data_IF_075446843871
#
_entry.id   IF_075446843871
#
_cell.length_a   1.000
_cell.length_b   1.000
_cell.length_c   1.000
_cell.angle_alpha   90.00
_cell.angle_beta   90.00
_cell.angle_gamma   90.00
#
_symmetry.space_group_name_H-M   'P 1'
#
loop_
_entity.id
_entity.type
_entity.pdbx_description
1 polymer ?
#
# COMPACT_ATOMS: atom_id res chain seq x y z
N UNK A 1 -23.12 -22.24 -3.10
CA UNK A 1 -24.57 -21.16 -3.19
C UNK A 1 -25.11 -21.13 -2.02
N UNK A 2 -24.56 -19.84 -1.05
CA UNK A 2 -24.16 -19.58 0.42
C UNK A 2 -24.28 -18.10 0.73
N UNK A 3 -24.64 -17.38 -0.10
CA UNK A 3 -24.32 -15.99 -0.44
C UNK A 3 -26.20 -15.54 -0.22
N UNK A 4 -27.06 -15.73 0.31
CA UNK A 4 -28.64 -16.08 0.32
C UNK A 4 -28.68 -15.23 1.70
N UNK A 5 -28.28 -15.12 2.80
CA UNK A 5 -28.44 -14.35 3.85
C UNK A 5 -27.70 -13.37 4.55
N UNK A 6 -26.76 -12.68 3.72
CA UNK A 6 -25.70 -12.05 4.50
C UNK A 6 -26.72 -10.88 3.97
N UNK A 7 -27.46 -9.80 4.89
CA UNK A 7 -28.14 -8.24 5.19
C UNK A 7 -27.05 -7.46 5.46
N UNK A 8 -26.23 -6.46 4.54
CA UNK A 8 -25.68 -5.59 5.42
C UNK A 8 -26.61 -4.28 5.54
N UNK A 9 -26.34 -3.93 6.78
CA UNK A 9 -27.10 -2.72 7.03
C UNK A 9 -26.57 -1.60 6.41
N UNK A 10 -27.59 -0.48 5.66
CA UNK A 10 -27.24 0.36 5.46
C UNK A 10 -27.06 1.17 6.57
N UNK A 11 -25.41 1.84 6.43
CA UNK A 11 -24.93 3.23 7.39
C UNK A 11 -24.87 4.12 6.84
N UNK A 12 -25.92 5.09 7.84
CA UNK A 12 -25.90 6.35 7.50
C UNK A 12 -25.44 7.12 8.08
N UNK A 13 -24.43 7.70 7.25
CA UNK A 13 -23.76 8.83 8.18
C UNK A 13 -24.12 10.28 7.97
N UNK A 14 -24.14 11.53 9.11
CA UNK A 14 -24.37 12.86 8.60
C UNK A 14 -23.51 13.61 8.21
N UNK A 15 -22.44 13.18 7.58
CA UNK A 15 -21.83 14.46 6.45
C UNK A 15 -21.51 13.55 4.85
N UNK A 16 -21.53 14.36 4.15
CA UNK A 16 -21.55 14.29 2.68
C UNK A 16 -19.93 13.77 2.62
N UNK A 17 -19.52 12.23 1.86
CA UNK A 17 -18.25 11.63 1.43
C UNK A 17 -17.44 12.91 0.72
N UNK A 18 -16.40 13.51 0.79
CA UNK A 18 -15.59 14.19 -0.38
C UNK A 18 -14.89 13.16 -0.90
N UNK A 19 -13.82 13.57 -2.39
CA UNK A 19 -12.98 13.16 -3.20
C UNK A 19 -12.46 14.05 -3.90
N UNK A 20 -10.49 13.55 -3.88
CA UNK A 20 -10.06 13.96 -4.15
C UNK A 20 -10.21 14.34 -5.82
N UNK A 21 -9.78 15.73 -6.99
CA UNK A 21 -10.04 15.47 -7.96
C UNK A 21 -9.06 14.40 -8.98
N UNK A 22 -9.38 14.38 -10.17
CA UNK A 22 -7.94 12.94 -11.03
C UNK A 22 -7.84 11.66 -10.52
N UNK A 23 -9.10 11.21 -10.13
CA UNK A 23 -8.66 9.77 -9.61
C UNK A 23 -8.28 9.00 -10.44
N UNK A 24 -9.08 8.71 -11.92
CA UNK A 24 -8.23 8.10 -13.05
C UNK A 24 -6.91 8.14 -13.43
N UNK A 25 -6.59 9.46 -13.16
CA UNK A 25 -4.92 9.61 -13.52
C UNK A 25 -4.10 9.24 -12.34
N UNK A 26 -4.75 9.58 -11.48
CA UNK A 26 -3.89 8.45 -10.22
C UNK A 26 -3.86 6.88 -10.02
N UNK A 27 -4.64 6.46 -10.28
CA UNK A 27 -4.80 4.99 -10.47
C UNK A 27 -4.09 4.35 -11.32
N UNK A 28 -4.15 5.41 -12.81
CA UNK A 28 -2.90 4.81 -14.07
C UNK A 28 -1.43 4.78 -13.49
N UNK A 29 -1.06 6.29 -13.16
CA UNK A 29 0.22 6.53 -12.14
C UNK A 29 0.40 5.47 -11.60
N UNK A 30 -0.40 4.78 -10.38
CA UNK A 30 -0.10 3.79 -9.19
C UNK A 30 -0.03 2.65 -9.95
N UNK A 31 -0.74 2.51 -11.33
CA UNK A 31 -0.37 1.01 -12.15
C UNK A 31 0.81 0.94 -12.86
N UNK A 32 1.08 2.27 -13.29
CA UNK A 32 2.50 1.97 -13.95
C UNK A 32 3.88 2.21 -12.33
N UNK A 33 3.24 2.30 -11.46
CA UNK A 33 4.28 2.80 -10.76
C UNK A 33 4.47 1.32 -9.98
N UNK A 34 3.49 0.20 -9.69
CA UNK A 34 3.28 -1.13 -9.15
C UNK A 34 3.67 -2.37 -10.15
N UNK A 35 3.81 -1.77 -11.35
CA UNK A 35 4.53 -2.64 -12.28
C UNK A 35 6.05 -2.46 -12.53
N UNK A 36 6.20 -1.55 -12.38
CA UNK A 36 7.42 -0.78 -12.47
C UNK A 36 8.57 -1.23 -11.48
N UNK A 37 7.77 -1.68 -9.98
CA UNK A 37 8.25 -2.47 -8.94
C UNK A 37 7.99 -4.19 -8.84
N UNK A 38 7.59 -4.26 -10.18
CA UNK A 38 7.18 -5.97 -9.77
C UNK A 38 6.15 -6.53 -8.89
N UNK A 39 5.47 -5.25 -8.03
CA UNK A 39 3.86 -5.55 -7.45
C UNK A 39 2.68 -6.60 -8.16
N UNK A 40 3.43 -6.57 -9.11
CA UNK A 40 2.05 -7.47 -10.52
C UNK A 40 2.88 -8.68 -10.95
N UNK A 41 3.33 -9.48 -10.24
CA UNK A 41 4.18 -10.63 -10.83
C UNK A 41 3.38 -11.25 -12.18
N UNK A 42 2.04 -11.60 -12.56
CA UNK A 42 0.92 -12.20 -12.80
C UNK A 42 -0.05 -12.10 -13.47
N UNK A 43 -0.52 -11.64 -14.70
CA UNK A 43 -1.84 -10.76 -15.26
C UNK A 43 -2.52 -10.95 -14.15
N UNK A 44 -3.15 -12.57 -13.38
CA UNK A 44 -3.96 -12.20 -12.24
C UNK A 44 -3.95 -11.46 -11.61
N UNK A 45 -2.78 -10.78 -10.60
CA UNK A 45 -2.29 -10.28 -9.84
C UNK A 45 -2.62 -8.45 -10.28
N UNK A 46 -2.50 -8.41 -11.86
CA UNK A 46 -2.69 -7.64 -12.36
C UNK A 46 -3.86 -6.84 -12.20
N UNK A 47 -4.55 -7.69 -13.01
CA UNK A 47 -6.28 -7.79 -12.60
C UNK A 47 -6.88 -7.63 -11.57
N UNK A 48 -6.41 -7.84 -10.15
CA UNK A 48 -6.58 -7.90 -9.01
C UNK A 48 -6.25 -6.17 -8.80
N UNK A 49 -5.17 -6.16 -8.78
CA UNK A 49 -4.73 -4.81 -8.77
C UNK A 49 -5.90 -3.28 -9.59
N UNK A 50 -5.75 -3.40 -10.18
CA UNK A 50 -6.64 -2.57 -11.48
C UNK A 50 -8.42 -3.40 -10.92
N UNK A 51 -8.95 -3.43 -9.85
CA UNK A 51 -9.93 -3.68 -9.85
C UNK A 51 -9.93 -3.25 -8.17
N UNK A 52 -9.10 -2.91 -7.34
CA UNK A 52 -9.14 -3.03 -6.08
C UNK A 52 -9.33 -1.44 -5.78
N UNK A 53 -8.81 -0.78 -6.83
CA UNK A 53 -9.20 0.73 -7.09
C UNK A 53 -8.32 1.54 -5.80
N UNK A 54 -7.17 0.97 -5.51
CA UNK A 54 -6.44 1.44 -4.39
C UNK A 54 -6.26 3.32 -4.70
N UNK A 55 -6.04 3.64 -5.58
CA UNK A 55 -6.51 5.64 -5.58
C UNK A 55 -7.56 6.01 -5.13
N UNK A 56 -8.96 5.40 -5.54
CA UNK A 56 -10.21 6.13 -5.28
C UNK A 56 -10.22 5.79 -4.17
N UNK A 57 -9.54 4.97 -3.29
CA UNK A 57 -9.62 4.75 -1.71
C UNK A 57 -9.26 5.81 -1.05
N UNK A 58 -7.42 5.69 -1.72
CA UNK A 58 -7.11 7.16 -1.37
C UNK A 58 -7.21 8.45 -1.41
N UNK A 59 -8.13 8.58 -2.55
CA UNK A 59 -8.70 9.88 -2.65
C UNK A 59 -9.72 10.57 -1.96
N UNK A 60 -10.81 9.16 -1.43
CA UNK A 60 -11.74 9.45 -0.57
C UNK A 60 -11.05 9.41 0.95
N UNK A 61 -10.37 8.95 1.49
CA UNK A 61 -9.75 8.87 2.74
C UNK A 61 -8.77 10.31 2.93
N UNK A 62 -8.15 10.85 1.93
CA UNK A 62 -7.37 12.04 2.04
C UNK A 62 -8.15 12.90 0.93
N UNK A 63 -8.93 13.91 0.81
CA UNK A 63 -9.58 14.42 -0.58
C UNK A 63 -9.05 15.73 -0.53
N UNK A 64 -7.94 16.16 0.08
CA UNK A 64 -7.06 17.26 0.63
C UNK A 64 -6.08 17.53 0.56
N UNK A 65 -6.04 15.96 0.59
CA UNK A 65 -4.17 16.47 0.10
C UNK A 65 -3.36 16.63 -1.30
N UNK A 66 -2.33 16.94 -1.06
CA UNK A 66 -1.72 17.22 -2.13
C UNK A 66 -1.14 16.05 -2.93
N UNK A 67 -1.47 16.35 -4.79
CA UNK A 67 -1.32 15.40 -5.55
C UNK A 67 -0.13 14.49 -5.40
N UNK A 68 0.99 15.19 -5.01
CA UNK A 68 2.12 14.18 -4.68
C UNK A 68 2.06 13.39 -3.62
N UNK A 69 1.41 14.07 -2.24
CA UNK A 69 1.35 12.90 -1.15
C UNK A 69 0.35 12.25 -1.27
N UNK A 70 -0.50 12.02 -2.05
CA UNK A 70 -2.18 11.06 -2.16
C UNK A 70 -1.25 10.07 -3.33
N UNK A 71 -0.68 10.13 -4.38
CA UNK A 71 0.04 9.02 -4.96
C UNK A 71 1.09 8.68 -4.20
N UNK A 72 1.73 9.29 -3.79
CA UNK A 72 2.46 8.41 -2.36
C UNK A 72 1.96 7.06 -1.66
N UNK A 73 0.92 7.86 -1.11
CA UNK A 73 -0.31 7.20 -0.09
C UNK A 73 -1.06 5.93 -0.93
N UNK A 74 -1.49 5.96 -2.79
CA UNK A 74 -2.40 5.09 -3.26
C UNK A 74 -1.09 4.35 -3.59
N UNK A 75 0.18 4.71 -4.04
CA UNK A 75 1.09 3.46 -3.90
C UNK A 75 1.33 2.61 -2.58
N UNK A 76 1.40 3.20 -1.27
CA UNK A 76 1.67 2.27 -0.32
C UNK A 76 0.63 1.64 -0.09
N UNK A 77 -0.67 1.93 -0.12
CA UNK A 77 -1.81 1.09 -0.33
C UNK A 77 -1.79 0.19 -1.04
N UNK A 78 -1.35 0.48 -2.39
CA UNK A 78 -1.21 -0.89 -3.18
C UNK A 78 -0.19 -1.96 -2.49
N UNK A 79 1.01 -1.45 -2.25
CA UNK A 79 2.14 -2.41 -1.45
C UNK A 79 1.55 -3.09 0.17
N UNK A 80 0.89 -2.61 0.48
CA UNK A 80 0.73 -2.73 2.11
C UNK A 80 -0.23 -3.75 1.68
N UNK A 81 -1.59 -3.87 1.01
CA UNK A 81 -2.51 -4.98 0.14
C UNK A 81 -1.84 -5.86 -0.52
N UNK A 82 -0.60 -6.01 -1.47
CA UNK A 82 0.05 -7.08 -2.03
C UNK A 82 0.80 -7.83 -1.24
N UNK A 83 1.26 -6.79 -0.26
CA UNK A 83 2.58 -7.62 0.80
C UNK A 83 1.47 -8.48 1.69
N UNK A 84 0.73 -7.80 2.56
CA UNK A 84 -0.48 -8.65 3.10
C UNK A 84 -0.62 -10.00 2.37
N UNK A 85 -1.77 -9.83 1.24
CA UNK A 85 -1.87 -10.77 0.49
C UNK A 85 -0.84 -11.99 -0.40
N UNK A 86 0.13 -11.94 -0.26
CA UNK A 86 1.30 -12.44 -1.02
C UNK A 86 2.27 -12.95 -0.13
N UNK A 87 2.46 -12.67 1.17
CA UNK A 87 3.95 -12.44 2.02
C UNK A 87 3.11 -12.81 3.44
N UNK A 88 2.07 -12.22 4.08
CA UNK A 88 2.19 -12.16 5.13
C UNK A 88 0.50 -12.95 5.29
N UNK A 89 -0.59 -13.08 4.58
CA UNK A 89 -1.80 -13.99 4.51
C UNK A 89 -1.34 -15.31 4.05
N UNK A 90 -0.63 -16.04 4.33
CA UNK A 90 -0.22 -17.29 4.91
C UNK A 90 -0.76 -18.35 5.90
N UNK A 91 -1.48 -19.60 5.15
CA UNK A 91 -2.55 -20.65 6.40
C UNK A 91 -1.58 -20.93 7.28
N UNK A 92 0.02 -20.75 7.32
CA UNK A 92 0.94 -21.65 8.04
C UNK A 92 1.56 -20.54 8.88
N UNK A 93 2.20 -21.15 9.82
CA UNK A 93 2.79 -20.27 10.98
C UNK A 93 4.18 -19.76 10.50
N UNK A 94 4.47 -18.23 11.21
CA UNK A 94 5.52 -17.55 10.47
C UNK A 94 6.80 -18.58 10.17
N UNK A 95 7.03 -18.40 8.61
CA UNK A 95 7.89 -19.16 7.96
C UNK A 95 9.19 -18.46 7.85
N UNK A 96 10.32 -18.94 7.91
CA UNK A 96 11.63 -18.04 7.73
C UNK A 96 11.75 -17.21 6.74
N UNK A 97 11.30 -17.19 5.37
CA UNK A 97 10.70 -16.23 4.31
C UNK A 97 10.14 -15.42 5.30
N UNK A 98 8.91 -15.27 5.62
CA UNK A 98 8.17 -14.06 5.91
C UNK A 98 9.18 -13.47 7.12
N UNK A 99 9.87 -13.93 7.80
CA UNK A 99 11.03 -13.30 8.99
C UNK A 99 11.81 -12.82 8.08
N UNK A 100 12.07 -13.41 6.85
CA UNK A 100 12.88 -12.40 6.06
C UNK A 100 12.71 -11.36 5.63
N UNK A 101 11.10 -11.11 4.85
CA UNK A 101 11.23 -9.75 4.84
C UNK A 101 10.28 -8.70 5.84
N UNK A 102 10.49 -9.51 6.74
CA UNK A 102 9.78 -8.49 8.03
C UNK A 102 11.19 -7.78 8.29
N UNK A 103 12.30 -8.81 8.12
CA UNK A 103 13.66 -8.00 8.37
C UNK A 103 13.95 -6.88 7.85
N UNK A 104 13.94 -7.28 6.47
CA UNK A 104 14.20 -6.67 5.34
C UNK A 104 13.44 -5.01 5.17
N UNK A 105 11.81 -5.33 5.93
CA UNK A 105 11.18 -3.92 6.00
C UNK A 105 11.87 -3.23 7.18
N UNK A 106 11.96 -3.98 7.98
CA UNK A 106 12.23 -2.86 9.68
C UNK A 106 13.81 -2.08 8.83
N UNK A 107 14.51 -2.89 8.20
CA UNK A 107 15.31 -2.38 7.36
C UNK A 107 16.09 -1.45 6.56
N UNK A 108 14.62 -1.41 6.00
CA UNK A 108 14.22 -0.07 4.98
C UNK A 108 13.47 0.85 5.77
N UNK A 109 12.85 1.34 6.83
CA UNK A 109 11.73 1.96 7.79
C UNK A 109 13.27 2.28 8.81
N UNK A 110 14.14 1.63 9.27
CA UNK A 110 15.12 2.15 9.98
C UNK A 110 16.02 2.74 9.88
N UNK A 111 17.18 1.80 8.54
CA UNK A 111 18.17 2.23 8.00
C UNK A 111 18.54 3.05 6.34
N UNK A 112 17.28 3.10 6.08
CA UNK A 112 16.90 3.05 4.22
C UNK A 112 17.83 2.18 3.55
N UNK A 113 17.85 0.83 4.08
CA UNK A 113 18.81 -0.07 3.50
C UNK A 113 17.49 -1.08 2.69
N UNK A 114 18.32 -1.23 1.79
CA UNK A 114 17.90 -2.84 1.12
C UNK A 114 18.83 -3.96 1.66
N UNK A 115 18.24 -5.31 1.89
CA UNK A 115 18.94 -6.47 1.23
C UNK A 115 19.64 -6.66 0.36
N UNK A 116 20.86 -7.33 0.05
CA UNK A 116 21.66 -7.31 -0.84
C UNK A 116 20.67 -8.17 -1.90
N UNK A 117 20.48 -9.35 -1.39
CA UNK A 117 19.79 -10.07 -1.94
C UNK A 117 17.68 -9.30 -2.01
N UNK A 118 17.30 -9.21 -3.83
CA UNK A 118 15.94 -8.41 -3.69
C UNK A 118 14.87 -9.28 -3.57
N UNK A 119 14.40 -9.08 -1.80
CA UNK A 119 12.98 -10.00 -1.70
C UNK A 119 11.76 -8.49 -1.98
N UNK A 120 10.74 -9.85 -2.43
CA UNK A 120 9.71 -9.01 -3.05
C UNK A 120 9.01 -7.87 -2.30
N UNK A 121 8.84 -6.73 -2.93
CA UNK A 121 8.40 -6.15 -2.19
C UNK A 121 9.43 -4.45 -1.42
N UNK A 122 10.42 -5.17 -1.14
CA UNK A 122 11.32 -3.88 -0.57
C UNK A 122 12.29 -2.79 -1.26
N UNK A 123 12.20 -3.18 -2.60
CA UNK A 123 12.49 -2.05 -3.26
C UNK A 123 11.20 -1.10 -3.78
N UNK A 124 9.91 -1.47 -4.14
CA UNK A 124 8.58 -0.65 -3.21
C UNK A 124 9.15 0.07 -1.81
N UNK A 125 8.78 -0.73 -0.93
CA UNK A 125 8.67 0.21 0.44
C UNK A 125 9.95 1.09 0.64
N UNK A 126 11.72 1.27 0.24
CA UNK A 126 12.33 2.20 -0.27
C UNK A 126 11.54 2.97 -1.00
N UNK A 127 11.58 2.83 -1.91
CA UNK A 127 10.98 4.21 -2.67
C UNK A 127 9.85 4.83 -1.76
N UNK A 128 8.43 3.85 -1.33
CA UNK A 128 7.61 4.82 -0.71
C UNK A 128 8.55 5.89 0.08
N UNK A 129 9.38 5.08 1.15
CA UNK A 129 10.26 5.70 2.39
C UNK A 129 10.88 6.46 1.87
N UNK A 130 11.58 6.58 0.71
CA UNK A 130 12.32 8.02 0.38
C UNK A 130 11.62 8.86 0.05
N UNK A 131 10.59 8.90 -0.79
CA UNK A 131 9.28 9.55 -1.03
C UNK A 131 8.97 10.74 0.20
N UNK A 132 8.53 9.55 0.96
CA UNK A 132 7.98 10.40 2.08
C UNK A 132 8.75 11.18 2.76
N UNK A 133 9.87 10.54 3.19
CA UNK A 133 11.05 11.37 3.59
C UNK A 133 11.31 12.75 2.80
N UNK A 134 10.84 13.11 1.58
CA UNK A 134 11.17 14.39 1.01
C UNK A 134 9.81 15.25 1.31
N UNK A 135 8.18 14.60 2.24
CA UNK A 135 7.20 15.29 2.18
C UNK A 135 7.33 15.87 3.53
N UNK A 136 8.09 14.70 4.55
CA UNK A 136 7.34 14.75 6.09
C UNK A 136 8.72 15.20 7.02
N UNK A 137 8.46 15.91 7.89
CA UNK A 137 9.95 16.06 8.91
C UNK A 137 9.84 14.70 9.77
N UNK A 138 11.39 15.21 10.04
CA UNK A 138 11.84 13.83 10.88
C UNK A 138 10.97 13.06 11.50
N UNK A 139 10.17 13.52 12.40
CA UNK A 139 9.62 13.49 13.13
C UNK A 139 7.79 12.45 13.26
N UNK A 140 7.37 12.79 12.18
CA UNK A 140 6.73 12.69 11.45
C UNK A 140 6.55 11.38 10.53
N UNK A 141 7.93 11.18 9.76
CA UNK A 141 8.06 9.83 9.28
C UNK A 141 8.31 9.18 10.34
N UNK A 142 9.13 9.14 11.33
CA UNK A 142 9.35 8.29 12.63
C UNK A 142 7.92 8.09 13.18
N UNK A 143 7.07 8.69 13.49
CA UNK A 143 5.88 8.46 13.45
C UNK A 143 4.71 7.54 12.35
N UNK A 144 5.00 7.54 11.42
CA UNK A 144 4.68 6.36 10.42
C UNK A 144 5.14 5.32 10.52
N UNK A 145 7.03 5.13 10.39
CA UNK A 145 7.31 4.21 10.71
C UNK A 145 7.40 3.23 12.20
N UNK A 146 6.81 4.10 12.83
CA UNK A 146 6.41 3.52 14.43
C UNK A 146 5.03 2.77 14.08
N UNK A 147 3.89 3.37 13.30
CA UNK A 147 2.60 2.55 12.74
C UNK A 147 3.26 1.45 11.77
N UNK A 148 4.17 1.48 11.01
CA UNK A 148 4.46 0.27 10.70
C UNK A 148 4.99 -1.12 11.09
N UNK A 149 5.62 -0.55 12.66
CA UNK A 149 6.76 -1.79 13.63
C UNK A 149 5.11 -2.49 14.52
N UNK A 150 3.98 -1.96 14.54
CA UNK A 150 2.86 -2.55 15.60
C UNK A 150 1.99 -3.09 15.00
#
# INVERSE_FOLDING_TARGET
>A
MELEHFRIPVITFPWQGACAPDVEQLEHRRLTWATRHGLTPTAEHRARAERAKYASFAARGFPHASPALLQIFADFLAWFFVIDDLVMDRVNPLSASTLSHLTAFLDVLDLDQSSPEPLFGVGALRDICQRLRGFLSPEHFSRFAQGMRM
#
